data_IF_243641953267
#
_entry.id   IF_243641953267
#
_cell.length_a   1.000
_cell.length_b   1.000
_cell.length_c   1.000
_cell.angle_alpha   90.00
_cell.angle_beta   90.00
_cell.angle_gamma   90.00
#
_symmetry.space_group_name_H-M   'P 1'
#
loop_
_entity.id
_entity.type
_entity.pdbx_description
1 polymer ?
#
# COMPACT_ATOMS: atom_id res chain seq x y z
N UNK A 1 9.69 -28.23 -22.02
CA UNK A 1 10.10 -27.18 -21.50
C UNK A 1 8.57 -26.79 -20.77
N UNK A 2 7.54 -26.33 -21.38
CA UNK A 2 6.30 -26.11 -21.51
C UNK A 2 5.59 -26.79 -20.19
N UNK A 3 5.51 -28.27 -20.61
CA UNK A 3 5.00 -29.05 -19.54
C UNK A 3 5.54 -28.93 -17.99
N UNK A 4 6.77 -28.67 -18.23
CA UNK A 4 7.93 -28.44 -16.68
C UNK A 4 7.36 -26.99 -16.02
N UNK A 5 7.25 -26.08 -16.58
CA UNK A 5 7.55 -24.84 -16.18
C UNK A 5 5.37 -24.36 -15.86
N UNK A 6 4.59 -25.18 -16.55
CA UNK A 6 3.41 -24.98 -16.70
C UNK A 6 2.86 -25.96 -15.32
N UNK A 7 3.91 -26.84 -14.69
CA UNK A 7 3.82 -27.51 -13.45
C UNK A 7 3.95 -26.73 -12.55
N UNK A 8 5.33 -26.05 -12.45
CA UNK A 8 6.37 -25.37 -11.13
C UNK A 8 6.92 -24.61 -12.04
N UNK A 9 7.07 -22.99 -11.60
CA UNK A 9 6.96 -22.27 -12.61
C UNK A 9 8.68 -21.86 -12.03
N UNK A 10 8.79 -22.25 -11.16
CA UNK A 10 10.42 -22.07 -10.68
C UNK A 10 11.17 -23.06 -10.91
N UNK A 11 10.58 -23.64 -12.46
CA UNK A 11 11.77 -24.33 -13.53
C UNK A 11 12.42 -23.69 -14.15
N UNK A 12 11.61 -22.45 -14.51
CA UNK A 12 12.67 -21.40 -15.15
C UNK A 12 13.85 -21.21 -14.88
N UNK A 13 14.53 -21.52 -13.38
CA UNK A 13 15.76 -21.27 -13.15
C UNK A 13 16.93 -22.15 -13.90
N UNK A 14 15.68 -23.57 -14.28
CA UNK A 14 17.28 -24.33 -14.51
C UNK A 14 17.06 -24.44 -15.96
N UNK A 15 16.19 -23.67 -16.46
CA UNK A 15 16.41 -23.41 -18.13
C UNK A 15 17.17 -23.05 -18.69
N UNK A 16 18.10 -23.18 -19.99
CA UNK A 16 18.66 -22.27 -20.85
C UNK A 16 18.54 -20.80 -21.21
N UNK A 17 19.69 -20.04 -21.11
CA UNK A 17 19.44 -18.71 -21.58
C UNK A 17 18.45 -18.42 -22.82
N UNK A 18 18.73 -19.27 -23.83
CA UNK A 18 17.39 -18.63 -24.94
C UNK A 18 16.26 -19.68 -24.63
N UNK A 19 15.27 -20.35 -23.03
CA UNK A 19 14.30 -20.79 -22.55
C UNK A 19 14.05 -19.93 -21.73
N UNK A 20 14.79 -19.08 -21.51
CA UNK A 20 14.86 -17.86 -20.50
C UNK A 20 14.24 -16.57 -21.51
N UNK A 21 14.91 -16.62 -22.07
CA UNK A 21 14.12 -15.32 -23.80
C UNK A 21 12.91 -15.93 -24.30
N UNK A 22 13.08 -17.06 -23.68
CA UNK A 22 11.27 -17.14 -24.86
C UNK A 22 9.96 -16.84 -24.09
N UNK A 23 9.57 -16.31 -24.73
CA UNK A 23 8.43 -15.23 -24.45
C UNK A 23 7.30 -16.08 -23.83
N UNK A 24 6.53 -17.33 -24.64
CA UNK A 24 5.87 -18.41 -24.38
C UNK A 24 6.20 -19.17 -23.37
N UNK A 25 7.71 -19.35 -23.45
CA UNK A 25 7.94 -20.59 -22.03
C UNK A 25 7.66 -19.29 -20.58
N UNK A 26 8.38 -18.11 -20.59
CA UNK A 26 8.22 -17.43 -19.22
C UNK A 26 7.03 -17.09 -19.05
N UNK A 27 6.17 -16.90 -20.06
CA UNK A 27 4.66 -16.65 -19.70
C UNK A 27 3.52 -17.69 -19.11
N UNK A 28 4.31 -18.86 -19.48
CA UNK A 28 3.23 -20.02 -19.21
C UNK A 28 4.02 -20.24 -17.20
N UNK A 29 5.47 -19.80 -17.40
CA UNK A 29 5.92 -20.29 -16.31
C UNK A 29 5.46 -19.16 -15.01
N UNK A 30 5.34 -17.63 -15.17
CA UNK A 30 5.06 -16.68 -14.92
C UNK A 30 3.23 -16.80 -14.31
N UNK A 31 2.54 -17.08 -15.01
CA UNK A 31 1.42 -17.46 -15.02
C UNK A 31 1.07 -18.35 -13.62
N UNK A 32 2.06 -19.53 -13.26
CA UNK A 32 2.21 -20.32 -12.18
C UNK A 32 2.65 -19.76 -10.85
N UNK A 33 3.70 -19.35 -11.21
CA UNK A 33 4.31 -18.85 -9.84
C UNK A 33 4.96 -17.41 -10.67
N UNK A 34 4.71 -16.45 -10.23
CA UNK A 34 4.90 -14.80 -10.72
C UNK A 34 6.50 -15.10 -10.19
N UNK A 35 7.43 -15.33 -9.23
CA UNK A 35 8.58 -15.17 -8.51
C UNK A 35 9.12 -15.68 -10.08
N UNK A 36 8.38 -16.81 -10.90
CA UNK A 36 9.81 -16.75 -11.74
C UNK A 36 9.94 -15.55 -12.88
N UNK A 37 9.39 -14.50 -12.68
CA UNK A 37 9.77 -13.50 -13.49
C UNK A 37 11.25 -13.40 -13.19
N UNK A 38 12.03 -13.34 -12.22
CA UNK A 38 13.20 -12.98 -11.65
C UNK A 38 14.42 -13.87 -12.22
N UNK A 39 14.02 -15.26 -13.20
CA UNK A 39 14.97 -16.09 -14.08
C UNK A 39 14.49 -15.45 -15.40
N UNK A 40 13.69 -14.42 -15.90
CA UNK A 40 13.22 -14.12 -16.90
C UNK A 40 14.94 -13.07 -17.54
N UNK A 41 14.96 -13.37 -18.88
CA UNK A 41 15.78 -12.74 -20.01
C UNK A 41 15.37 -11.04 -19.35
N UNK A 42 16.67 -10.36 -19.38
CA UNK A 42 16.24 -8.72 -19.16
C UNK A 42 15.04 -8.22 -19.99
N UNK A 43 15.00 -8.62 -21.30
CA UNK A 43 14.28 -8.12 -22.42
C UNK A 43 12.82 -8.40 -22.16
N UNK A 44 12.48 -9.71 -21.49
CA UNK A 44 11.20 -9.83 -20.44
C UNK A 44 11.05 -9.49 -19.50
N UNK A 45 12.01 -8.87 -18.45
CA UNK A 45 11.22 -8.08 -17.55
C UNK A 45 10.58 -6.52 -17.79
N UNK A 46 11.35 -6.10 -19.10
CA UNK A 46 10.53 -4.98 -19.35
C UNK A 46 9.50 -5.35 -20.06
N UNK A 47 9.03 -6.36 -20.62
CA UNK A 47 7.94 -6.57 -20.96
C UNK A 47 6.24 -6.81 -20.92
N UNK A 48 5.92 -5.55 -20.84
CA UNK A 48 4.64 -5.35 -19.84
C UNK A 48 3.49 -6.51 -19.58
N UNK A 49 3.28 -7.20 -20.58
CA UNK A 49 2.08 -8.44 -20.50
C UNK A 49 3.03 -9.52 -19.58
N UNK A 50 4.18 -9.91 -19.55
CA UNK A 50 5.08 -10.99 -18.93
C UNK A 50 4.97 -10.23 -17.10
N UNK A 51 5.41 -9.39 -17.46
CA UNK A 51 5.12 -8.48 -15.78
C UNK A 51 3.56 -8.24 -15.22
N UNK A 52 3.10 -7.95 -16.11
CA UNK A 52 2.05 -8.12 -15.69
C UNK A 52 0.75 -9.17 -14.72
N UNK A 53 1.22 -10.40 -15.77
CA UNK A 53 1.01 -12.05 -15.83
C UNK A 53 1.25 -12.35 -14.27
N UNK A 54 2.94 -11.76 -14.05
CA UNK A 54 3.34 -11.99 -12.91
C UNK A 54 2.83 -11.34 -11.39
N UNK A 55 2.90 -10.00 -11.70
CA UNK A 55 1.78 -9.26 -10.58
C UNK A 55 0.50 -9.60 -10.06
N UNK A 56 -0.16 -10.07 -11.28
CA UNK A 56 -1.09 -10.63 -10.94
C UNK A 56 -1.28 -12.09 -9.95
N UNK A 57 -0.24 -12.57 -9.81
CA UNK A 57 -0.16 -13.60 -8.82
C UNK A 57 0.65 -13.20 -7.88
N UNK A 58 1.36 -12.64 -7.60
CA UNK A 58 2.24 -12.31 -6.63
C UNK A 58 2.53 -10.15 -6.68
N UNK A 59 1.99 -9.44 -5.87
CA UNK A 59 2.50 -8.18 -6.74
C UNK A 59 3.25 -7.50 -5.99
N UNK A 60 4.49 -8.40 -5.08
CA UNK A 60 6.09 -7.97 -4.86
C UNK A 60 6.88 -8.09 -6.10
N UNK A 61 6.47 -8.99 -6.90
CA UNK A 61 7.26 -9.68 -8.06
C UNK A 61 7.34 -7.75 -8.50
N UNK A 62 6.70 -6.65 -8.34
CA UNK A 62 6.99 -5.43 -9.40
C UNK A 62 8.26 -4.76 -8.88
N UNK A 63 8.88 -5.09 -7.71
CA UNK A 63 10.50 -5.04 -8.01
C UNK A 63 11.25 -5.40 -8.87
N UNK A 64 10.69 -6.30 -9.80
CA UNK A 64 11.73 -7.22 -10.93
C UNK A 64 11.29 -6.88 -11.75
N UNK A 65 10.57 -5.51 -11.81
CA UNK A 65 10.09 -4.77 -13.35
C UNK A 65 10.79 -3.54 -13.38
N UNK A 66 11.24 -3.30 -14.37
CA UNK A 66 12.49 -1.61 -15.04
C UNK A 66 11.32 -1.11 -14.18
N UNK A 67 12.01 0.55 -14.36
CA UNK A 67 11.53 1.77 -13.56
C UNK A 67 10.68 1.81 -14.60
N UNK A 68 11.06 1.73 -16.06
CA UNK A 68 9.03 2.24 -16.80
C UNK A 68 8.37 1.35 -16.48
N UNK A 69 8.60 0.52 -15.94
CA UNK A 69 6.78 -0.10 -15.71
C UNK A 69 6.68 -0.44 -14.22
N UNK A 70 7.69 0.44 -13.63
CA UNK A 70 6.99 0.67 -11.75
C UNK A 70 6.23 2.24 -12.38
N UNK A 71 6.55 2.86 -13.38
CA UNK A 71 5.46 3.86 -13.85
C UNK A 71 4.16 3.77 -14.36
N UNK A 72 4.22 2.44 -14.37
CA UNK A 72 2.61 2.17 -14.88
C UNK A 72 1.55 1.93 -14.65
N UNK A 73 0.81 3.16 -13.96
CA UNK A 73 0.19 2.92 -13.07
C UNK A 73 -0.90 1.81 -12.99
N UNK A 74 -1.32 1.61 -14.23
CA UNK A 74 -2.15 -0.12 -14.13
C UNK A 74 -1.88 -1.61 -13.54
N UNK A 75 -0.46 -1.51 -13.62
CA UNK A 75 0.20 -2.39 -13.57
C UNK A 75 0.62 -2.27 -11.96
N UNK A 76 0.95 -0.80 -11.33
CA UNK A 76 1.49 -0.67 -10.02
C UNK A 76 0.06 -1.11 -9.20
N UNK A 77 -1.38 -0.08 -9.64
CA UNK A 77 -2.63 -1.01 -9.44
C UNK A 77 -3.18 -2.36 -9.32
N UNK A 78 -2.70 -2.92 -10.15
CA UNK A 78 -3.05 -4.32 -10.26
C UNK A 78 -1.68 -4.92 -9.23
N UNK A 79 -0.36 -4.67 -8.78
CA UNK A 79 0.30 -4.82 -8.06
C UNK A 79 -0.47 -4.58 -6.62
N UNK A 80 -0.58 -3.34 -6.62
CA UNK A 80 -1.13 -2.95 -5.02
C UNK A 80 -2.57 -3.96 -4.36
N UNK A 81 -3.50 -4.25 -5.71
CA UNK A 81 -4.72 -5.01 -5.27
C UNK A 81 -4.04 -6.59 -4.79
N UNK A 82 -3.03 -7.01 -4.44
CA UNK A 82 -2.37 -7.97 -4.79
C UNK A 82 -1.94 -8.08 -3.21
N UNK A 83 -1.35 -6.94 -2.73
CA UNK A 83 -0.16 -6.02 -1.73
C UNK A 83 -0.36 -5.12 -1.30
N UNK A 84 -1.07 -4.31 -0.52
CA UNK A 84 -0.51 -2.90 -0.50
C UNK A 84 1.26 -2.88 -0.21
N UNK A 85 1.91 -3.34 0.48
CA UNK A 85 3.35 -2.98 0.09
C UNK A 85 4.16 -2.85 -1.40
N UNK A 86 3.28 -3.42 -2.26
CA UNK A 86 3.85 -3.20 -3.46
C UNK A 86 4.29 -1.29 -4.11
N UNK A 87 3.26 -0.99 -3.02
CA UNK A 87 3.72 1.08 -3.26
C UNK A 87 4.99 1.35 -2.70
N UNK A 88 5.74 0.51 -2.50
CA UNK A 88 7.22 0.71 -1.87
C UNK A 88 7.95 0.81 -3.22
N UNK A 89 7.50 -0.08 -4.54
CA UNK A 89 8.09 0.01 -5.60
C UNK A 89 8.05 0.81 -6.48
N UNK A 90 6.55 1.37 -6.44
CA UNK A 90 5.69 2.29 -7.69
C UNK A 90 6.85 3.60 -7.47
N UNK A 91 7.13 4.26 -8.98
CA UNK A 91 7.59 5.17 -9.26
C UNK A 91 7.57 6.46 -8.36
N UNK A 92 8.40 7.47 -8.05
CA UNK A 92 7.65 8.51 -7.08
C UNK A 92 6.79 9.08 -7.96
N UNK A 93 6.06 9.15 -8.79
CA UNK A 93 5.25 10.04 -9.43
C UNK A 93 3.70 9.19 -9.05
N UNK A 94 3.85 7.64 -8.83
CA UNK A 94 2.67 7.33 -8.10
C UNK A 94 2.60 7.29 -6.99
N UNK A 95 3.97 7.55 -6.15
CA UNK A 95 3.80 7.16 -4.33
C UNK A 95 3.25 8.64 -4.28
N UNK A 96 3.41 9.32 -5.26
CA UNK A 96 2.69 11.23 -4.82
C UNK A 96 1.00 11.08 -5.39
N UNK A 97 0.29 10.15 -6.16
CA UNK A 97 -0.91 10.02 -6.50
C UNK A 97 -1.97 9.69 -5.61
N UNK A 98 -2.86 10.00 -5.27
CA UNK A 98 -3.78 9.98 -3.62
C UNK A 98 -4.63 9.35 -4.35
N UNK A 99 -4.82 8.54 -5.32
CA UNK A 99 -5.65 7.63 -5.72
C UNK A 99 -5.36 6.47 -5.11
N UNK A 100 -3.85 6.30 -6.32
CA UNK A 100 -2.91 5.11 -5.76
C UNK A 100 -2.48 4.84 -4.01
N UNK A 101 -2.21 5.88 -3.26
CA UNK A 101 -1.88 5.52 -2.21
C UNK A 101 -3.17 5.35 -1.22
N UNK A 102 -4.08 5.76 -1.35
CA UNK A 102 -5.74 5.49 -0.99
C UNK A 102 -5.91 3.79 -1.22
N UNK A 103 -5.49 3.57 -2.69
CA UNK A 103 -6.08 2.05 -2.83
C UNK A 103 -4.72 1.09 -1.87
N UNK A 104 -4.00 1.50 -1.52
CA UNK A 104 -3.15 0.84 -0.61
C UNK A 104 -3.15 0.87 1.02
N UNK A 105 -3.81 2.01 1.14
CA UNK A 105 -3.98 2.69 2.76
C UNK A 105 -5.62 1.53 2.56
N UNK A 106 -6.40 0.76 1.95
CA UNK A 106 -7.53 0.85 2.25
C UNK A 106 -7.32 -1.03 2.41
N UNK A 107 -5.96 -1.14 2.32
CA UNK A 107 -5.91 -2.68 2.70
C UNK A 107 -4.72 -2.58 4.56
N UNK A 108 -3.75 -2.09 4.57
CA UNK A 108 -2.83 -1.34 5.47
C UNK A 108 -2.71 0.04 5.65
N UNK A 109 -2.98 0.56 6.93
CA UNK A 109 -2.22 2.39 7.25
C UNK A 109 -0.96 2.25 7.17
N UNK A 110 -0.03 1.07 7.43
CA UNK A 110 1.52 1.62 6.89
C UNK A 110 1.69 1.63 5.99
N UNK A 111 0.67 1.35 4.94
CA UNK A 111 1.10 2.11 3.25
C UNK A 111 1.50 3.47 3.78
N UNK A 112 1.28 4.23 4.70
CA UNK A 112 1.38 5.81 4.38
C UNK A 112 2.58 5.81 4.25
N UNK A 113 3.74 4.61 5.24
CA UNK A 113 5.00 4.91 5.00
C UNK A 113 6.07 5.17 3.44
N UNK A 114 4.80 4.38 2.90
CA UNK A 114 5.72 4.19 1.68
C UNK A 114 4.96 5.28 0.73
N UNK A 115 4.23 6.58 0.78
CA UNK A 115 3.55 7.64 0.40
C UNK A 115 4.63 9.01 0.10
N UNK A 116 4.62 9.59 -0.64
CA UNK A 116 5.18 10.55 -0.73
C UNK A 116 5.26 11.68 0.66
N UNK A 117 6.40 12.42 0.83
CA UNK A 117 6.04 13.15 2.07
C UNK A 117 5.24 13.85 1.82
N UNK A 118 4.16 14.76 0.94
CA UNK A 118 3.22 15.70 0.70
C UNK A 118 1.86 15.22 1.30
N UNK A 119 1.84 13.61 0.68
CA UNK A 119 0.64 13.02 0.91
C UNK A 119 0.79 12.21 2.32
N UNK A 120 1.97 12.43 2.65
CA UNK A 120 2.13 11.62 4.59
C UNK A 120 1.38 12.80 5.08
N UNK A 121 1.45 14.20 5.03
CA UNK A 121 1.02 15.23 5.33
C UNK A 121 -0.45 15.66 5.40
N UNK A 122 -0.97 14.84 4.19
CA UNK A 122 -2.21 15.31 3.22
C UNK A 122 -3.51 14.98 4.65
N UNK A 123 -3.76 16.40 5.33
CA UNK A 123 -4.77 15.94 6.23
C UNK A 123 -6.09 15.62 5.06
N UNK A 124 -6.77 15.44 3.99
CA UNK A 124 -8.03 14.82 3.71
C UNK A 124 -7.26 13.72 3.08
N UNK A 125 -6.48 13.67 2.72
CA UNK A 125 -5.87 11.73 2.36
C UNK A 125 -6.43 10.73 3.87
N UNK A 126 -5.71 11.72 5.28
CA UNK A 126 -5.52 10.85 6.92
C UNK A 126 -7.41 10.96 6.71
N UNK A 127 -7.87 11.76 6.31
CA UNK A 127 -9.32 12.04 6.80
C UNK A 127 -10.45 10.68 5.98
N UNK A 128 -9.54 10.84 4.52
CA UNK A 128 -10.13 9.45 3.60
C UNK A 128 -9.73 7.93 3.96
N UNK A 129 -9.00 8.28 4.80
CA UNK A 129 -8.56 6.74 5.17
C UNK A 129 -9.41 6.40 6.72
N UNK A 130 -9.10 7.32 7.78
CA UNK A 130 -10.31 7.36 8.64
C UNK A 130 -11.38 6.81 8.33
N UNK A 131 -11.97 7.39 7.40
CA UNK A 131 -13.11 6.93 6.83
C UNK A 131 -13.66 5.69 6.93
N UNK A 132 -12.43 4.67 7.04
CA UNK A 132 -12.61 3.28 7.28
C UNK A 132 -12.64 2.98 8.64
N UNK A 133 -11.23 3.61 9.42
CA UNK A 133 -10.35 3.13 10.49
C UNK A 133 -9.82 4.23 11.49
N UNK A 134 -9.92 4.54 12.48
CA UNK A 134 -9.32 5.56 13.11
C UNK A 134 -7.70 5.51 13.31
N UNK A 135 -7.39 3.63 13.24
CA UNK A 135 -6.47 3.46 13.87
C UNK A 135 -5.48 3.45 12.93
N UNK A 136 -5.64 4.73 11.89
CA UNK A 136 -5.06 5.16 10.61
C UNK A 136 -3.92 6.33 11.98
N UNK A 137 -4.36 7.17 12.30
CA UNK A 137 -3.67 8.16 13.10
C UNK A 137 -2.80 7.53 14.02
N UNK A 138 -2.48 6.32 14.20
CA UNK A 138 -1.75 5.47 14.66
C UNK A 138 0.03 5.44 13.94
N UNK A 139 -0.54 5.46 12.42
CA UNK A 139 0.59 6.01 11.59
C UNK A 139 0.80 7.35 11.01
N UNK A 140 -0.06 7.45 11.33
CA UNK A 140 0.06 9.57 11.21
C UNK A 140 0.91 10.36 11.77
N UNK A 141 1.90 11.58 11.22
CA UNK A 141 2.80 11.93 11.77
C UNK A 141 2.34 13.18 13.12
N UNK A 142 2.92 12.80 13.86
CA UNK A 142 2.65 14.19 15.24
C UNK A 142 2.04 15.19 14.73
N UNK A 143 2.47 15.90 14.08
CA UNK A 143 1.85 16.94 13.58
C UNK A 143 0.17 17.37 12.82
N UNK A 144 0.19 15.76 12.21
CA UNK A 144 -1.64 15.45 11.33
C UNK A 144 -2.08 15.25 13.42
N UNK A 145 -1.50 14.71 14.00
CA UNK A 145 -2.37 14.19 15.29
C UNK A 145 -2.69 15.45 16.25
N UNK A 146 -1.47 16.33 16.50
CA UNK A 146 -1.93 17.67 16.62
C UNK A 146 -2.83 18.96 16.23
N UNK A 147 -3.38 18.26 14.60
CA UNK A 147 -3.95 19.13 14.52
C UNK A 147 -5.24 18.72 14.82
N UNK A 148 -5.87 20.27 15.26
CA UNK A 148 -7.41 20.15 16.51
C UNK A 148 -8.36 19.92 15.63
N UNK A 149 -8.52 20.27 14.21
CA UNK A 149 -9.37 19.76 13.64
C UNK A 149 -9.77 18.35 12.55
N UNK A 150 -8.33 17.49 12.91
CA UNK A 150 -8.46 16.36 12.42
C UNK A 150 -8.71 15.74 13.66
N UNK A 151 -8.33 16.16 14.73
CA UNK A 151 -8.56 15.78 15.97
C UNK A 151 -9.67 15.46 16.70
N UNK A 152 -10.69 16.50 16.30
CA UNK A 152 -12.08 16.74 16.50
C UNK A 152 -12.84 15.69 15.53
N UNK A 153 -12.57 15.74 14.21
CA UNK A 153 -13.22 14.65 13.39
C UNK A 153 -13.26 13.47 13.81
N UNK A 154 -11.44 13.09 14.10
CA UNK A 154 -11.87 11.61 14.37
C UNK A 154 -12.52 11.04 15.66
N UNK A 155 -12.29 11.91 16.78
CA UNK A 155 -12.66 11.64 18.20
C UNK A 155 -15.07 11.65 17.80
N UNK A 156 -14.94 12.80 17.12
CA UNK A 156 -16.38 12.65 16.87
C UNK A 156 -17.22 11.04 15.95
N UNK A 157 -15.74 10.84 15.09
CA UNK A 157 -15.80 9.51 14.44
C UNK A 157 -16.38 8.05 15.45
N UNK A 158 -14.95 7.76 16.52
CA UNK A 158 -14.72 7.21 17.47
C UNK A 158 -13.95 7.87 18.36
N UNK A 159 -14.23 7.71 19.61
CA UNK A 159 -14.16 8.36 20.57
C UNK A 159 -12.59 7.60 21.23
N UNK A 160 -12.26 6.41 20.33
CA UNK A 160 -10.96 5.80 21.04
C UNK A 160 -9.95 6.53 20.45
N UNK A 161 -9.94 7.61 19.24
CA UNK A 161 -8.95 8.38 18.69
C UNK A 161 -8.39 9.62 19.79
N UNK A 162 -9.27 9.47 20.64
CA UNK A 162 -8.10 10.43 22.09
C UNK A 162 -6.94 9.48 22.37
N UNK A 163 -6.75 8.04 22.53
CA UNK A 163 -5.72 7.64 22.87
C UNK A 163 -4.26 8.14 22.04
N UNK A 164 -4.77 8.79 20.83
CA UNK A 164 -3.49 9.14 19.48
C UNK A 164 -3.80 10.52 19.91
N UNK A 165 -4.37 11.55 20.47
CA UNK A 165 -4.40 13.01 21.12
C UNK A 165 -3.16 13.41 21.99
N UNK A 166 -2.24 14.34 21.17
CA UNK A 166 -1.33 14.45 21.70
C UNK A 166 -1.80 15.48 23.30
N UNK A 167 -1.08 15.43 24.50
CA UNK A 167 -1.47 16.41 25.63
C UNK A 167 -1.99 17.43 25.51
N UNK A 168 -1.23 18.25 24.68
CA UNK A 168 -2.30 19.40 24.73
C UNK A 168 -3.83 19.57 23.94
N UNK A 169 -4.13 18.48 23.34
CA UNK A 169 -5.52 18.52 22.88
C UNK A 169 -6.56 17.55 24.04
N UNK A 170 -6.08 17.21 24.76
CA UNK A 170 -6.69 16.59 26.10
C UNK A 170 -7.08 17.78 26.88
N UNK A 171 -6.67 18.82 26.87
CA UNK A 171 -7.30 20.01 27.59
C UNK A 171 -8.35 20.88 26.67
N UNK A 172 -8.82 20.49 25.04
CA UNK A 172 -9.57 21.04 24.21
C UNK A 172 -10.96 20.47 24.58
N UNK A 173 -11.93 21.58 25.66
CA UNK A 173 -13.00 21.28 25.84
C UNK A 173 -13.80 20.67 24.84
N UNK A 174 -13.53 21.26 23.63
CA UNK A 174 -14.54 20.52 22.22
C UNK A 174 -14.28 19.26 22.29
N UNK A 175 -12.99 18.56 21.91
CA UNK A 175 -12.50 17.00 22.00
C UNK A 175 -13.10 16.54 23.25
N UNK A 176 -13.07 16.67 24.26
CA UNK A 176 -13.27 16.34 25.26
C UNK A 176 -14.99 15.79 25.14
N UNK A 177 -15.64 16.90 24.85
CA UNK A 177 -16.69 16.85 25.25
C UNK A 177 -17.20 15.59 24.06
N UNK A 178 -17.27 15.89 23.24
CA UNK A 178 -17.48 15.24 21.69
C UNK A 178 -16.60 13.46 22.21
N UNK A 179 -15.78 13.22 22.96
CA UNK A 179 -15.65 11.84 23.67
C UNK A 179 -16.49 11.52 24.02
N UNK A 180 -17.00 12.32 25.56
CA UNK A 180 -17.63 11.73 26.09
C UNK A 180 -18.75 11.68 26.20
N UNK A 181 -19.72 12.21 25.29
CA UNK A 181 -20.94 12.20 25.02
C UNK A 181 -21.01 10.88 24.00
N UNK A 182 -19.92 10.45 23.57
CA UNK A 182 -20.77 8.88 23.24
C UNK A 182 -20.18 7.82 23.77
N UNK A 183 -19.02 8.09 24.80
CA UNK A 183 -19.00 7.09 26.03
C UNK A 183 -19.05 7.83 27.24
N UNK A 184 -20.13 6.94 28.01
CA UNK A 184 -20.72 7.67 29.17
C UNK A 184 -19.55 7.25 30.29
N UNK A 185 -18.24 6.49 29.98
CA UNK A 185 -17.66 5.85 30.97
C UNK A 185 -16.12 6.75 30.45
N UNK A 186 -15.80 7.75 29.78
CA UNK A 186 -14.80 8.32 29.58
C UNK A 186 -14.14 9.14 30.17
N UNK A 187 -15.25 9.61 31.74
CA UNK A 187 -14.42 10.53 32.69
C UNK A 187 -13.34 9.79 33.09
N UNK A 188 -12.18 8.78 33.44
CA UNK A 188 -11.19 8.25 33.64
C UNK A 188 -9.94 8.44 32.99
N UNK A 189 -10.09 9.68 31.81
CA UNK A 189 -8.85 9.60 31.20
C UNK A 189 -8.60 11.39 31.24
N UNK A 190 -9.30 11.80 32.21
CA UNK A 190 -9.52 13.56 31.90
C UNK A 190 -8.93 13.70 33.21
N UNK A 191 -8.50 12.96 34.57
CA UNK A 191 -7.82 13.64 36.05
C UNK A 191 -6.29 13.16 35.48
#
# INVERSE_FOLDING_TARGET
VLRAVGSCGAALEFASEALRADREVVLTAVRQDGWALEHASASLRSDREVVMAAVQQEGWVLELAVEELRADRDLVLAAIKGTWKALQFAAPELQAERNVVLEALQQDFEALRYAAPELRTDPELISDAMARNVEVLKFAPEAMKADRQLMLRAVQKDHTALRFAPAALLADREIILAAVQQDGSDLELAA
#
